data_IF_990332733913
#
_entry.id   IF_990332733913
#
_cell.length_a   1.000
_cell.length_b   1.000
_cell.length_c   1.000
_cell.angle_alpha   90.00
_cell.angle_beta   90.00
_cell.angle_gamma   90.00
#
_symmetry.space_group_name_H-M   'P 1'
#
loop_
_entity.id
_entity.type
_entity.pdbx_description
1 polymer ?
#
# COMPACT_ATOMS: atom_id res chain seq x y z
N UNK A 1 -12.21 -18.19 -14.86
CA UNK A 1 -10.53 -18.18 -14.22
C UNK A 1 -9.66 -19.18 -14.94
N UNK A 2 -8.70 -18.40 -15.39
CA UNK A 2 -7.21 -18.84 -15.85
C UNK A 2 -6.29 -20.08 -14.52
N UNK A 3 -6.68 -21.48 -14.58
CA UNK A 3 -6.14 -22.29 -13.55
C UNK A 3 -4.49 -21.74 -13.75
N UNK A 4 -3.74 -21.50 -13.16
CA UNK A 4 -2.23 -21.51 -12.68
C UNK A 4 -2.13 -22.46 -12.05
N UNK A 5 -0.88 -23.44 -11.93
CA UNK A 5 -0.09 -24.32 -10.63
C UNK A 5 0.71 -23.24 -10.02
N UNK A 6 0.92 -23.08 -9.27
CA UNK A 6 2.02 -22.38 -8.13
C UNK A 6 2.27 -23.29 -7.25
N UNK A 7 3.71 -23.87 -7.05
CA UNK A 7 4.11 -24.22 -6.03
C UNK A 7 4.46 -23.19 -4.95
N UNK A 8 4.08 -23.61 -3.67
CA UNK A 8 3.96 -22.39 -2.64
C UNK A 8 5.14 -23.31 -1.31
N UNK A 9 5.88 -22.64 -0.62
CA UNK A 9 6.63 -23.40 0.60
C UNK A 9 5.77 -23.94 1.50
N UNK A 10 6.46 -25.24 2.19
CA UNK A 10 5.86 -25.85 3.12
C UNK A 10 4.89 -25.11 4.48
N UNK A 11 5.57 -23.87 4.83
CA UNK A 11 5.14 -23.36 5.62
C UNK A 11 3.63 -22.00 5.56
N UNK A 12 4.24 -22.24 4.45
CA UNK A 12 2.62 -21.36 3.79
C UNK A 12 1.92 -22.01 3.31
N UNK A 13 1.56 -23.16 2.93
CA UNK A 13 0.75 -24.28 2.61
C UNK A 13 0.15 -24.59 4.15
N UNK A 14 0.68 -24.96 4.89
CA UNK A 14 0.36 -24.91 6.70
C UNK A 14 -0.62 -23.94 6.65
N UNK A 15 -0.24 -22.89 6.47
CA UNK A 15 -0.85 -21.75 6.80
C UNK A 15 -2.12 -21.57 6.11
N UNK A 16 -1.88 -21.41 4.80
CA UNK A 16 -3.05 -21.32 3.61
C UNK A 16 -4.13 -22.40 4.53
N UNK A 17 -3.94 -23.81 4.78
CA UNK A 17 -4.63 -24.85 5.41
C UNK A 17 -5.34 -23.93 6.50
N UNK A 18 -4.03 -23.29 7.48
CA UNK A 18 -4.82 -23.05 8.78
C UNK A 18 -6.21 -22.05 8.34
N UNK A 19 -6.32 -21.40 7.67
CA UNK A 19 -7.21 -19.94 7.44
C UNK A 19 -8.58 -21.07 6.33
N UNK A 20 -8.63 -21.84 6.32
CA UNK A 20 -9.36 -22.67 5.44
C UNK A 20 -10.34 -23.21 6.75
N UNK A 21 -9.72 -23.92 7.13
CA UNK A 21 -9.94 -24.64 8.74
C UNK A 21 -11.15 -23.23 9.42
N UNK A 22 -10.08 -22.12 9.87
CA UNK A 22 -11.17 -21.52 10.49
C UNK A 22 -12.51 -20.58 9.55
N UNK A 23 -12.76 -21.28 8.55
CA UNK A 23 -13.66 -21.20 7.60
C UNK A 23 -13.78 -19.43 7.32
N UNK A 24 -12.84 -18.66 7.16
CA UNK A 24 -12.82 -17.28 7.03
C UNK A 24 -12.81 -17.60 5.32
N UNK A 25 -12.13 -19.03 4.59
CA UNK A 25 -12.15 -18.88 3.13
C UNK A 25 -12.51 -19.50 2.71
N UNK A 26 -13.20 -20.30 1.23
CA UNK A 26 -13.85 -21.14 1.36
C UNK A 26 -12.90 -22.08 0.37
N UNK A 27 -11.67 -21.70 0.08
CA UNK A 27 -10.64 -22.35 -0.68
C UNK A 27 -9.48 -21.57 -0.38
N UNK A 28 -8.00 -22.30 -0.85
CA UNK A 28 -6.72 -21.25 -1.08
C UNK A 28 -6.67 -20.72 -2.25
N UNK A 29 -7.80 -20.96 -3.40
CA UNK A 29 -7.61 -19.67 -4.26
C UNK A 29 -8.17 -18.68 -4.16
N UNK A 30 -8.96 -18.61 -3.40
CA UNK A 30 -10.03 -17.47 -2.61
C UNK A 30 -8.66 -16.78 -2.09
N UNK A 31 -8.06 -17.14 -0.90
CA UNK A 31 -6.81 -16.67 -0.05
C UNK A 31 -6.39 -16.18 -1.04
N UNK A 32 -5.59 -16.95 -1.74
CA UNK A 32 -4.86 -16.73 -2.84
C UNK A 32 -4.92 -15.27 -3.58
N UNK A 33 -5.95 -15.13 -4.48
CA UNK A 33 -6.29 -14.06 -4.92
C UNK A 33 -6.51 -13.16 -4.20
N UNK A 34 -6.92 -13.11 -2.92
CA UNK A 34 -7.28 -11.89 -1.60
C UNK A 34 -6.15 -11.25 -1.41
N UNK A 35 -4.62 -12.62 -1.23
CA UNK A 35 -3.76 -11.94 -0.72
C UNK A 35 -3.10 -11.30 -1.93
N UNK A 36 -2.92 -11.65 -3.01
CA UNK A 36 -2.81 -10.39 -4.69
C UNK A 36 -3.55 -9.36 -4.42
N UNK A 37 -4.66 -8.63 -4.18
CA UNK A 37 -5.66 -7.63 -4.43
C UNK A 37 -4.69 -6.91 -3.09
N UNK A 38 -4.69 -7.87 -2.12
CA UNK A 38 -4.17 -7.14 -1.14
C UNK A 38 -2.30 -6.29 -1.26
N UNK A 39 -2.06 -7.05 -1.91
CA UNK A 39 -0.45 -6.69 -2.32
C UNK A 39 -0.94 -5.78 -3.32
N UNK A 40 -1.54 -5.91 -4.26
CA UNK A 40 -1.55 -4.53 -5.25
C UNK A 40 -2.06 -3.37 -4.22
N UNK A 41 -2.92 -3.22 -3.96
CA UNK A 41 -3.55 -1.99 -3.04
C UNK A 41 -2.18 -1.87 -2.49
N UNK A 42 -1.92 -2.72 -1.70
CA UNK A 42 -0.30 -1.80 -0.91
C UNK A 42 0.74 -1.61 -1.63
N UNK A 43 0.97 -1.86 -3.07
CA UNK A 43 1.90 -1.53 -3.77
C UNK A 43 1.06 -0.07 -4.67
N UNK A 44 0.08 -0.08 -4.66
CA UNK A 44 -0.37 1.57 -5.13
C UNK A 44 -0.31 2.57 -4.20
N UNK A 45 -0.55 1.96 -2.97
CA UNK A 45 -0.61 3.13 -2.05
C UNK A 45 0.96 3.65 -1.81
N UNK A 46 1.78 2.55 -1.43
CA UNK A 46 3.91 3.28 -1.81
C UNK A 46 4.21 3.70 -2.98
N UNK A 47 3.26 3.23 -4.13
CA UNK A 47 3.87 4.19 -5.61
C UNK A 47 3.15 5.94 -5.15
N UNK A 48 1.89 5.93 -4.75
CA UNK A 48 1.53 7.45 -4.60
C UNK A 48 2.15 7.88 -3.66
N UNK A 49 2.71 7.49 -2.78
CA UNK A 49 3.61 8.10 -1.70
C UNK A 49 5.10 8.59 -2.02
N UNK A 50 5.73 7.39 -2.96
CA UNK A 50 6.47 7.57 -4.18
C UNK A 50 6.45 9.11 -4.76
N UNK A 51 5.51 8.97 -5.71
CA UNK A 51 5.67 9.38 -6.61
C UNK A 51 5.13 11.21 -5.82
N UNK A 52 4.52 11.34 -4.70
CA UNK A 52 4.07 12.37 -4.08
C UNK A 52 5.96 13.32 -3.55
N UNK A 53 6.70 12.06 -3.11
CA UNK A 53 7.81 12.14 -2.96
C UNK A 53 9.19 12.67 -4.10
N UNK A 54 8.58 12.24 -5.07
CA UNK A 54 9.67 12.68 -6.33
C UNK A 54 9.19 13.62 -6.83
N UNK A 55 8.00 14.15 -6.67
CA UNK A 55 7.43 15.60 -7.42
C UNK A 55 7.66 16.47 -6.13
N UNK A 56 8.03 16.08 -4.71
CA UNK A 56 8.38 17.05 -3.60
C UNK A 56 9.78 17.41 -3.73
N UNK A 57 10.67 16.56 -4.25
CA UNK A 57 12.11 16.86 -4.37
C UNK A 57 12.54 17.25 -5.77
N UNK A 58 11.98 17.55 -6.58
CA UNK A 58 11.90 18.21 -7.67
C UNK A 58 11.65 19.07 -7.81
N UNK A 59 10.32 19.57 -6.83
CA UNK A 59 9.38 21.22 -6.34
C UNK A 59 10.58 21.73 -5.88
N UNK A 60 11.93 21.24 -5.16
CA UNK A 60 12.84 21.93 -5.01
C UNK A 60 12.80 22.04 -3.04
N UNK A 61 13.71 22.12 -2.41
CA UNK A 61 13.31 22.44 -0.47
C UNK A 61 13.24 23.98 -0.61
N UNK A 62 12.16 24.27 0.63
CA UNK A 62 12.44 25.52 1.00
C UNK A 62 13.47 25.64 2.48
N UNK A 63 13.72 26.76 1.76
CA UNK A 63 14.74 27.56 2.66
C UNK A 63 14.37 28.06 4.48
N UNK A 64 12.65 28.55 4.09
CA UNK A 64 11.70 28.57 5.42
C UNK A 64 11.51 28.27 6.72
N UNK A 65 11.69 29.31 7.59
CA UNK A 65 11.90 28.74 8.78
C UNK A 65 10.44 28.11 9.25
N UNK A 66 10.09 27.79 10.25
CA UNK A 66 8.66 27.26 10.23
C UNK A 66 7.73 28.78 10.59
N UNK A 67 8.14 29.67 11.52
CA UNK A 67 7.57 31.04 11.60
C UNK A 67 7.39 31.58 10.27
N UNK A 68 7.80 31.40 9.20
CA UNK A 68 7.78 32.31 7.65
C UNK A 68 6.34 30.91 7.23
N UNK A 69 6.63 29.67 7.23
CA UNK A 69 5.59 28.78 6.90
C UNK A 69 4.16 29.36 7.75
N UNK A 70 4.45 29.21 8.91
CA UNK A 70 2.79 29.67 9.44
C UNK A 70 2.45 30.68 9.23
N UNK A 71 2.99 31.93 9.13
CA UNK A 71 2.71 33.22 8.41
C UNK A 71 2.00 33.20 7.08
N UNK A 72 2.97 32.22 6.05
CA UNK A 72 2.03 32.51 5.19
C UNK A 72 1.06 31.61 4.77
N UNK A 73 1.11 30.57 5.73
CA UNK A 73 -0.15 29.51 5.58
C UNK A 73 -1.71 30.11 5.87
N UNK A 74 -1.45 31.23 7.44
CA UNK A 74 -2.38 32.32 7.98
C UNK A 74 -2.55 33.08 6.55
N UNK A 75 -1.83 33.34 6.01
CA UNK A 75 -2.20 34.93 5.15
C UNK A 75 -3.01 33.98 4.00
N UNK A 76 -2.85 33.23 3.29
CA UNK A 76 -3.28 32.06 2.65
C UNK A 76 -4.60 31.52 3.11
N UNK A 77 -4.73 31.67 4.26
CA UNK A 77 -6.31 30.91 4.69
C UNK A 77 -7.25 32.36 4.93
N UNK A 78 -6.54 33.38 5.05
CA UNK A 78 -7.53 34.92 5.30
C UNK A 78 -7.68 35.33 4.14
N UNK A 79 -7.27 34.59 2.99
CA UNK A 79 -7.73 35.43 1.38
C UNK A 79 -9.33 34.95 1.13
#
# INVERSE_FOLDING_TARGET
MARQSISISEPNDEWLKSQIDSKEYASKSELVNDLIRQARNQQAQIDWIRAKLDNAEKSGFTTDTKAQILQQSKDLLRG
#
